data_IF_679338029819
#
_entry.id   IF_679338029819
#
_cell.length_a   1.000
_cell.length_b   1.000
_cell.length_c   1.000
_cell.angle_alpha   90.00
_cell.angle_beta   90.00
_cell.angle_gamma   90.00
#
_symmetry.space_group_name_H-M   'P 1'
#
loop_
_entity.id
_entity.type
_entity.pdbx_description
1 polymer ?
#
# COMPACT_ATOMS: atom_id res chain seq x y z
N UNK A 1 16.82 57.83 18.79
CA UNK A 1 16.06 56.82 19.75
C UNK A 1 15.55 55.14 19.03
N UNK A 2 16.94 54.96 19.85
CA UNK A 2 17.05 53.28 19.50
C UNK A 2 16.08 52.21 20.35
N UNK A 3 15.90 50.86 19.97
CA UNK A 3 14.80 49.75 20.35
C UNK A 3 15.76 49.62 20.99
N UNK A 4 14.83 49.28 22.36
CA UNK A 4 15.22 48.69 24.07
C UNK A 4 15.55 47.41 23.71
N UNK A 5 16.46 46.30 22.54
CA UNK A 5 16.19 44.82 22.84
C UNK A 5 16.92 44.21 21.73
N UNK A 6 18.62 45.12 22.10
CA UNK A 6 19.96 44.97 21.71
C UNK A 6 20.87 45.31 22.25
N UNK A 7 21.01 44.09 23.72
CA UNK A 7 22.40 44.29 23.81
C UNK A 7 23.23 43.23 23.54
N UNK A 8 24.05 43.46 23.11
CA UNK A 8 25.70 42.93 22.28
C UNK A 8 26.27 41.97 23.44
N UNK A 9 26.50 40.74 22.92
CA UNK A 9 28.48 40.31 23.79
C UNK A 9 28.07 39.76 24.78
N UNK A 10 27.64 38.13 24.98
CA UNK A 10 28.91 37.63 25.40
C UNK A 10 28.53 36.05 24.12
N UNK A 11 29.93 36.15 24.20
CA UNK A 11 30.36 35.12 22.65
C UNK A 11 30.62 33.91 24.01
N UNK A 12 29.53 32.71 24.12
CA UNK A 12 30.13 31.56 24.27
C UNK A 12 30.56 30.45 23.51
N UNK A 13 31.79 30.76 23.33
CA UNK A 13 33.15 29.75 22.96
C UNK A 13 32.24 28.42 22.82
N UNK A 14 31.71 27.61 21.93
CA UNK A 14 31.18 26.36 21.90
C UNK A 14 31.05 25.64 20.72
N UNK A 15 32.33 25.55 20.23
CA UNK A 15 33.47 24.61 19.19
C UNK A 15 34.42 24.24 19.41
N UNK A 16 33.93 22.71 20.38
CA UNK A 16 34.58 21.19 20.42
C UNK A 16 35.87 21.04 20.96
N UNK A 17 35.98 19.67 21.26
CA UNK A 17 36.31 18.44 20.68
C UNK A 17 34.89 17.00 21.13
N UNK A 18 34.75 16.55 20.24
CA UNK A 18 33.74 15.02 20.13
C UNK A 18 35.42 14.43 20.97
N UNK A 19 35.49 14.25 22.13
CA UNK A 19 35.75 12.72 22.41
C UNK A 19 34.44 11.48 22.73
N UNK A 20 35.36 10.35 22.37
CA UNK A 20 34.42 9.55 22.30
C UNK A 20 34.64 8.99 23.75
N UNK A 21 33.60 8.08 24.18
CA UNK A 21 33.61 6.87 25.07
C UNK A 21 33.58 6.85 26.65
N UNK A 22 32.83 7.20 27.71
CA UNK A 22 32.76 6.68 29.01
C UNK A 22 31.60 6.03 29.11
N UNK A 23 31.21 4.60 29.40
CA UNK A 23 29.66 3.64 29.40
C UNK A 23 29.23 3.88 30.61
N UNK A 24 28.20 4.24 31.08
CA UNK A 24 27.81 4.12 32.14
C UNK A 24 26.68 5.26 32.87
N UNK A 25 25.56 5.96 31.89
CA UNK A 25 24.44 6.36 32.40
C UNK A 25 23.22 5.74 32.27
N UNK A 26 23.86 5.15 34.03
CA UNK A 26 21.87 4.51 34.49
C UNK A 26 21.41 6.09 35.00
N UNK A 27 20.11 6.22 33.96
CA UNK A 27 19.28 6.46 34.43
C UNK A 27 18.87 6.83 35.84
N UNK A 28 18.47 7.71 36.48
CA UNK A 28 18.31 7.71 38.08
C UNK A 28 17.04 6.94 37.75
N UNK A 29 17.31 5.42 38.60
CA UNK A 29 15.75 4.54 38.95
C UNK A 29 14.80 5.32 38.98
N UNK A 30 13.48 5.10 38.28
CA UNK A 30 12.03 5.59 39.60
C UNK A 30 12.07 4.72 40.60
N UNK A 31 11.63 5.33 41.38
CA UNK A 31 11.51 5.18 42.72
C UNK A 31 10.23 3.52 42.82
N UNK A 32 10.65 2.85 43.40
CA UNK A 32 10.13 1.53 42.94
C UNK A 32 8.22 1.87 43.58
N UNK A 33 7.82 1.79 42.58
CA UNK A 33 6.57 1.78 42.54
C UNK A 33 6.10 0.36 42.76
N UNK A 34 5.11 0.05 44.02
CA UNK A 34 4.85 -0.94 44.28
C UNK A 34 3.39 -1.72 43.03
N UNK A 35 3.93 -3.06 42.58
CA UNK A 35 3.20 -3.31 41.36
C UNK A 35 1.45 -3.52 41.45
N UNK A 36 1.23 -3.67 43.09
CA UNK A 36 -0.47 -3.25 43.17
C UNK A 36 -0.82 -1.88 42.84
N UNK A 37 0.21 -0.96 43.18
CA UNK A 37 -0.13 0.72 43.22
C UNK A 37 -0.42 0.72 42.23
N UNK A 38 1.18 0.48 40.92
CA UNK A 38 1.27 0.43 39.60
C UNK A 38 -0.42 -0.44 38.81
N UNK A 39 -0.65 -0.83 39.00
CA UNK A 39 -2.31 -1.75 38.82
C UNK A 39 -3.37 -1.17 38.95
N UNK A 40 -3.56 -0.10 40.14
CA UNK A 40 -4.26 0.95 40.91
C UNK A 40 -3.97 1.98 39.75
N UNK A 41 -2.97 2.31 39.67
CA UNK A 41 -2.56 3.98 39.01
C UNK A 41 -2.65 3.70 37.81
N UNK A 42 -2.55 2.42 37.00
CA UNK A 42 -3.37 2.10 35.54
C UNK A 42 -4.71 1.95 35.78
N UNK A 43 -5.06 3.03 35.32
CA UNK A 43 -6.77 2.74 35.54
C UNK A 43 -7.40 1.79 34.20
N UNK A 44 -8.65 0.98 34.82
CA UNK A 44 -9.03 -0.02 33.91
C UNK A 44 -8.87 0.99 32.63
N UNK A 45 -8.25 -0.69 32.10
CA UNK A 45 -7.71 -0.28 30.60
C UNK A 45 -8.47 -0.18 29.69
N UNK A 46 -8.30 0.16 28.47
CA UNK A 46 -9.60 -0.10 26.85
C UNK A 46 -10.00 -1.06 27.29
N UNK A 47 -11.39 -1.07 27.44
CA UNK A 47 -12.94 -1.92 27.11
C UNK A 47 -12.01 -2.86 26.35
N UNK A 48 -12.31 -4.32 26.61
CA UNK A 48 -11.58 -5.51 25.92
C UNK A 48 -12.13 -5.80 24.38
N UNK A 49 -13.03 -4.89 23.94
CA UNK A 49 -13.56 -4.92 22.85
C UNK A 49 -12.57 -3.62 21.81
N UNK A 50 -12.29 -2.39 22.37
CA UNK A 50 -11.77 -1.88 21.95
C UNK A 50 -10.49 -1.96 20.73
N UNK A 51 -11.20 -1.61 19.49
CA UNK A 51 -9.36 -2.43 18.54
C UNK A 51 -9.65 -3.26 17.81
N UNK A 52 -10.75 -4.37 18.50
CA UNK A 52 -11.31 -5.58 17.94
C UNK A 52 -11.72 -4.98 16.58
N UNK A 53 -11.64 -5.57 15.22
CA UNK A 53 -12.40 -5.59 13.90
C UNK A 53 -13.69 -4.93 14.73
N UNK A 54 -14.82 -4.19 13.97
CA UNK A 54 -16.35 -4.17 14.48
C UNK A 54 -17.20 -5.65 14.58
N UNK A 55 -16.89 -6.49 13.43
CA UNK A 55 -17.88 -7.70 12.88
C UNK A 55 -17.06 -8.74 13.88
N UNK A 56 -16.13 -8.38 14.14
CA UNK A 56 -15.37 -9.57 15.24
C UNK A 56 -15.37 -9.21 16.67
N UNK A 57 -16.06 -8.39 17.07
CA UNK A 57 -16.51 -8.08 18.75
C UNK A 57 -17.45 -9.27 19.04
N UNK A 58 -17.18 -10.24 20.20
CA UNK A 58 -17.93 -10.67 20.73
C UNK A 58 -19.20 -10.57 21.52
N UNK A 59 -20.20 -11.10 20.83
CA UNK A 59 -21.66 -10.80 21.39
C UNK A 59 -22.03 -10.35 22.59
N UNK A 60 -20.90 -10.77 23.90
CA UNK A 60 -20.89 -10.39 24.90
C UNK A 60 -21.02 -8.68 25.37
N UNK A 61 -19.95 -8.20 24.77
CA UNK A 61 -19.53 -7.05 24.65
C UNK A 61 -19.93 -5.78 23.93
N UNK A 62 -20.64 -6.80 22.42
CA UNK A 62 -21.46 -5.79 21.53
C UNK A 62 -22.63 -4.74 22.07
N UNK A 63 -23.26 -4.82 23.05
CA UNK A 63 -24.03 -3.93 23.64
C UNK A 63 -23.71 -2.86 23.93
N UNK A 64 -22.71 -3.11 24.69
CA UNK A 64 -21.56 -1.95 25.27
C UNK A 64 -20.83 -1.16 24.09
N UNK A 65 -19.80 -1.82 23.25
CA UNK A 65 -19.74 -1.51 22.25
C UNK A 65 -20.30 -0.02 21.50
N UNK A 66 -21.53 -0.89 21.06
CA UNK A 66 -23.06 -0.23 20.32
C UNK A 66 -23.30 1.11 21.28
N UNK A 67 -23.36 1.17 22.69
CA UNK A 67 -23.84 2.24 23.30
C UNK A 67 -22.26 3.32 23.18
N UNK A 68 -21.34 3.27 23.73
CA UNK A 68 -20.39 3.71 23.53
C UNK A 68 -19.75 4.41 22.02
N UNK A 69 -20.37 3.45 21.32
CA UNK A 69 -20.22 4.24 20.12
C UNK A 69 -21.07 5.20 19.64
N UNK A 70 -22.48 4.96 19.78
CA UNK A 70 -22.95 5.65 20.09
C UNK A 70 -22.87 7.30 20.34
N UNK A 71 -22.74 7.34 21.79
CA UNK A 71 -22.15 8.48 22.56
C UNK A 71 -21.11 9.23 21.95
N UNK A 72 -19.78 8.40 21.00
CA UNK A 72 -18.86 9.28 20.66
C UNK A 72 -19.29 9.74 19.11
N UNK A 73 -20.39 9.14 18.61
CA UNK A 73 -20.48 9.83 17.13
C UNK A 73 -21.50 11.11 17.88
N UNK A 74 -22.38 11.05 18.78
CA UNK A 74 -23.20 12.49 18.70
C UNK A 74 -22.23 13.30 19.38
N UNK A 75 -21.08 12.86 19.98
CA UNK A 75 -20.04 13.63 20.45
C UNK A 75 -19.53 14.68 19.05
N UNK A 76 -18.98 13.57 18.45
CA UNK A 76 -18.02 13.85 17.14
C UNK A 76 -19.31 14.87 15.98
N UNK A 77 -20.61 14.72 16.18
CA UNK A 77 -20.58 15.41 15.05
C UNK A 77 -21.31 16.68 15.85
N UNK A 78 -21.38 16.79 17.06
CA UNK A 78 -21.66 17.97 18.01
C UNK A 78 -20.51 18.91 17.82
N UNK A 79 -19.03 18.45 18.07
CA UNK A 79 -18.40 19.25 18.20
C UNK A 79 -17.55 19.23 16.78
N UNK A 80 -17.64 18.93 15.57
CA UNK A 80 -17.36 19.14 14.37
C UNK A 80 -18.32 19.50 13.68
N UNK A 81 -19.69 19.38 14.21
CA UNK A 81 -20.51 20.12 13.62
C UNK A 81 -21.22 19.46 12.24
N UNK A 82 -21.22 18.03 12.34
CA UNK A 82 -21.50 17.29 10.98
C UNK A 82 -23.13 17.55 10.13
N UNK A 83 -22.99 17.52 9.11
CA UNK A 83 -24.56 17.64 8.90
C UNK A 83 -24.65 16.09 8.33
N UNK A 84 -26.02 15.91 7.66
CA UNK A 84 -26.66 14.80 7.75
C UNK A 84 -25.79 13.94 6.23
N UNK A 85 -25.37 14.87 5.72
CA UNK A 85 -24.79 14.36 4.34
C UNK A 85 -23.50 13.72 4.77
N UNK A 86 -22.84 13.91 6.51
CA UNK A 86 -22.00 13.00 6.33
C UNK A 86 -22.05 12.23 7.20
N UNK A 87 -22.68 12.45 8.53
CA UNK A 87 -23.53 11.25 9.31
C UNK A 87 -25.09 11.71 9.39
N UNK A 88 -25.48 10.30 8.54
CA UNK A 88 -26.94 10.67 8.53
C UNK A 88 -27.45 10.45 9.78
N UNK A 89 -28.98 10.32 10.54
CA UNK A 89 -29.45 10.11 11.77
C UNK A 89 -29.46 8.12 11.58
N UNK A 90 -29.61 7.71 10.05
CA UNK A 90 -29.91 6.37 10.51
C UNK A 90 -28.13 5.20 9.86
N UNK A 91 -27.30 6.33 10.45
CA UNK A 91 -25.96 5.86 10.48
C UNK A 91 -25.84 4.21 10.91
N UNK A 92 -26.29 4.42 11.99
CA UNK A 92 -26.20 2.66 12.90
C UNK A 92 -26.54 0.94 11.65
N UNK A 93 -27.13 1.51 10.57
CA UNK A 93 -28.26 0.89 9.87
C UNK A 93 -27.16 0.53 8.58
N UNK A 94 -25.70 1.40 8.67
CA UNK A 94 -25.01 1.77 7.07
C UNK A 94 -23.53 0.87 7.85
N UNK A 95 -23.43 -0.47 7.48
CA UNK A 95 -22.73 -1.74 8.04
C UNK A 95 -20.81 -0.63 7.73
N UNK A 96 -21.04 -0.23 6.84
CA UNK A 96 -19.34 0.83 6.17
C UNK A 96 -19.22 1.64 7.25
N UNK A 97 -20.59 2.41 7.12
CA UNK A 97 -20.08 3.91 8.27
C UNK A 97 -20.03 3.65 9.53
N UNK A 98 -21.05 2.42 10.21
CA UNK A 98 -20.40 2.03 11.24
C UNK A 98 -19.28 1.24 11.40
N UNK A 99 -18.53 0.61 10.72
CA UNK A 99 -16.90 0.34 10.81
C UNK A 99 -16.13 1.39 10.63
N UNK A 100 -16.28 2.25 9.63
CA UNK A 100 -15.72 3.41 9.75
C UNK A 100 -15.68 4.75 10.44
N UNK A 101 -16.61 4.79 11.33
CA UNK A 101 -17.05 5.53 12.56
C UNK A 101 -16.05 5.03 13.96
N UNK A 102 -16.58 3.94 14.00
CA UNK A 102 -15.71 2.89 15.02
C UNK A 102 -14.29 2.74 14.88
N UNK A 103 -13.45 2.97 13.55
CA UNK A 103 -11.72 2.49 13.20
C UNK A 103 -11.85 4.31 13.66
N UNK A 104 -12.41 5.46 13.97
CA UNK A 104 -12.12 6.70 13.92
C UNK A 104 -12.27 7.30 15.65
N UNK A 105 -13.50 6.37 16.05
CA UNK A 105 -13.32 6.16 17.72
C UNK A 105 -11.84 5.18 18.16
N UNK A 106 -11.75 4.62 17.68
CA UNK A 106 -10.55 3.57 18.43
C UNK A 106 -9.19 4.65 17.86
N UNK A 107 -9.25 5.38 16.97
CA UNK A 107 -7.95 6.07 16.44
C UNK A 107 -8.11 7.31 17.58
N UNK A 108 -9.27 8.30 17.81
CA UNK A 108 -8.90 9.54 18.87
C UNK A 108 -8.74 8.51 20.07
N UNK A 109 -9.20 7.55 20.68
CA UNK A 109 -8.42 7.07 22.13
C UNK A 109 -7.14 6.51 22.06
N UNK A 110 -7.39 6.16 21.02
CA UNK A 110 -5.34 5.98 21.01
C UNK A 110 -4.25 6.87 20.90
N UNK A 111 -4.86 7.75 20.48
CA UNK A 111 -4.17 9.24 19.84
C UNK A 111 -3.99 10.02 21.58
N UNK A 112 -5.14 10.28 22.81
CA UNK A 112 -5.30 10.55 23.74
C UNK A 112 -5.03 10.00 24.71
N UNK A 113 -5.39 8.99 24.96
CA UNK A 113 -4.49 7.85 26.04
C UNK A 113 -3.12 7.45 26.23
N UNK A 114 -2.76 8.04 25.74
CA UNK A 114 -0.85 7.65 25.59
C UNK A 114 -0.24 8.82 27.13
N UNK A 115 -1.49 9.23 27.75
CA UNK A 115 -1.29 10.18 29.16
C UNK A 115 0.08 11.00 29.51
N UNK A 116 0.22 11.42 28.39
CA UNK A 116 1.55 11.95 28.19
C UNK A 116 0.76 12.95 26.95
N UNK A 117 1.60 14.74 27.07
CA UNK A 117 1.37 15.40 26.53
C UNK A 117 2.00 15.13 25.07
N UNK A 118 1.39 14.95 24.00
CA UNK A 118 1.75 14.34 22.23
C UNK A 118 1.21 15.25 21.44
N UNK A 119 2.06 15.04 20.53
CA UNK A 119 1.61 15.95 19.46
C UNK A 119 0.75 15.59 18.67
N UNK A 120 0.77 14.03 18.71
CA UNK A 120 -0.28 12.95 18.38
C UNK A 120 -2.00 14.01 17.87
N UNK A 121 -2.65 14.62 18.71
CA UNK A 121 -3.56 15.59 18.23
C UNK A 121 -3.89 16.07 17.08
N UNK A 122 -2.93 17.21 16.79
CA UNK A 122 -2.53 17.73 16.08
C UNK A 122 -2.31 17.22 14.56
N UNK A 123 -0.90 15.96 14.91
CA UNK A 123 -0.20 15.24 13.47
C UNK A 123 -0.86 14.29 13.10
N UNK A 124 -2.27 13.54 14.19
CA UNK A 124 -2.46 12.35 13.64
C UNK A 124 -4.24 12.19 12.91
N UNK A 125 -5.00 12.99 14.71
CA UNK A 125 -6.47 13.19 14.68
C UNK A 125 -7.18 13.81 14.06
N UNK A 126 -6.42 15.80 14.26
CA UNK A 126 -7.66 16.23 12.86
C UNK A 126 -7.08 16.13 11.93
N UNK A 127 -5.79 15.88 11.39
CA UNK A 127 -5.77 15.59 9.92
C UNK A 127 -6.34 14.55 9.14
N UNK A 128 -6.74 13.57 9.52
CA UNK A 128 -7.62 12.60 9.68
C UNK A 128 -9.04 12.68 9.76
N UNK A 129 -9.69 13.21 10.78
CA UNK A 129 -11.13 14.19 11.03
C UNK A 129 -11.58 14.78 9.33
N UNK A 130 -9.99 15.24 8.73
CA UNK A 130 -10.74 15.84 7.75
C UNK A 130 -10.77 14.92 6.15
N UNK A 131 -10.22 13.81 6.47
CA UNK A 131 -9.73 13.09 5.44
C UNK A 131 -11.06 12.10 5.86
N UNK A 132 -11.44 11.48 6.71
CA UNK A 132 -12.80 10.47 7.24
C UNK A 132 -13.74 11.23 7.06
N UNK A 133 -13.82 12.68 7.08
CA UNK A 133 -15.00 13.26 6.60
C UNK A 133 -15.79 13.13 4.92
N UNK A 134 -14.22 13.63 4.31
CA UNK A 134 -14.13 13.29 2.87
C UNK A 134 -15.21 11.71 2.59
N UNK A 135 -14.47 10.51 3.21
CA UNK A 135 -14.95 9.07 2.95
C UNK A 135 -16.46 8.83 3.31
N UNK A 136 -17.58 9.38 4.45
CA UNK A 136 -18.25 9.28 5.24
C UNK A 136 -19.38 10.28 4.27
N UNK A 137 -18.72 10.92 3.51
CA UNK A 137 -19.81 11.88 2.59
C UNK A 137 -19.92 11.42 1.05
N UNK A 138 -18.93 10.31 0.38
CA UNK A 138 -18.93 9.28 -0.37
C UNK A 138 -20.09 8.02 0.11
N UNK A 139 -19.71 7.57 1.15
CA UNK A 139 -20.42 6.65 1.76
C UNK A 139 -21.86 6.37 2.19
N UNK A 140 -21.87 8.35 2.31
CA UNK A 140 -23.23 8.55 2.69
C UNK A 140 -24.35 9.03 1.22
N UNK A 141 -23.53 9.39 0.21
CA UNK A 141 -23.45 9.73 -1.30
C UNK A 141 -24.11 8.49 -1.88
N UNK A 142 -23.59 7.03 -2.22
CA UNK A 142 -23.75 5.89 -2.10
C UNK A 142 -24.79 5.65 -1.78
N UNK A 143 -25.31 5.18 0.01
CA UNK A 143 -26.19 5.19 0.21
C UNK A 143 -27.34 5.95 0.60
N UNK A 144 -27.49 6.79 -0.06
CA UNK A 144 -28.50 7.74 -1.06
C UNK A 144 -29.14 8.26 -0.06
N UNK A 145 -29.27 8.29 1.75
CA UNK A 145 -30.09 8.26 2.65
C UNK A 145 -30.63 9.82 3.10
N UNK A 146 -29.62 10.37 2.73
CA UNK A 146 -29.52 11.73 3.12
C UNK A 146 -30.12 12.35 1.83
N UNK A 147 -30.22 12.29 1.19
CA UNK A 147 -31.04 13.00 -0.31
C UNK A 147 -32.36 12.44 -0.29
N UNK A 148 -32.64 11.52 0.26
CA UNK A 148 -34.05 10.76 -0.28
C UNK A 148 -35.10 11.36 1.29
N UNK A 149 -33.92 12.00 2.31
CA UNK A 149 -34.50 12.04 3.94
C UNK A 149 -35.11 10.94 4.63
N UNK A 150 -35.07 9.41 4.28
CA UNK A 150 -35.48 8.36 4.57
C UNK A 150 -34.05 7.26 4.31
N UNK A 151 -34.04 6.20 5.72
CA UNK A 151 -32.94 5.21 5.25
C UNK A 151 -33.43 4.26 3.94
N UNK A 152 -32.42 3.96 3.72
CA UNK A 152 -32.40 3.13 2.27
C UNK A 152 -31.56 1.91 2.41
N UNK A 153 -32.25 0.80 2.00
CA UNK A 153 -31.82 -0.08 2.62
C UNK A 153 -30.32 -0.51 1.54
N UNK A 154 -29.59 -1.53 1.43
CA UNK A 154 -28.70 -1.82 1.14
C UNK A 154 -28.78 -2.49 -0.54
N UNK A 155 -28.10 -2.24 -1.16
CA UNK A 155 -28.64 -2.32 -2.95
C UNK A 155 -27.81 -3.48 -3.04
N UNK A 156 -28.83 -4.93 -3.76
CA UNK A 156 -28.12 -5.80 -4.16
C UNK A 156 -27.26 -5.94 -5.05
N UNK A 157 -25.84 -7.22 -4.59
CA UNK A 157 -25.20 -7.51 -5.75
C UNK A 157 -25.14 -8.47 -6.90
N UNK A 158 -25.62 -7.51 -7.66
CA UNK A 158 -26.28 -8.50 -9.25
C UNK A 158 -27.65 -8.85 -8.93
N UNK A 159 -27.53 -10.24 -9.03
CA UNK A 159 -28.84 -10.96 -8.97
C UNK A 159 -29.07 -11.48 -7.48
N UNK A 160 -27.34 -10.89 -6.64
CA UNK A 160 -27.60 -11.82 -5.04
C UNK A 160 -28.47 -10.30 -4.55
N UNK A 161 -29.05 -11.10 -2.87
CA UNK A 161 -29.46 -10.07 -1.88
C UNK A 161 -28.48 -9.52 -1.31
N UNK A 162 -28.36 -7.81 -0.57
CA UNK A 162 -27.78 -7.09 0.17
C UNK A 162 -27.41 -8.07 1.22
N UNK A 163 -25.73 -8.42 1.71
CA UNK A 163 -25.43 -8.57 2.80
C UNK A 163 -25.31 -10.01 2.31
N UNK A 164 -25.23 -11.12 1.33
CA UNK A 164 -25.64 -12.15 1.00
C UNK A 164 -24.01 -12.71 -0.16
N UNK A 165 -23.59 -12.82 -0.28
CA UNK A 165 -21.84 -12.89 -0.75
C UNK A 165 -21.99 -14.76 -1.13
N UNK A 166 -22.75 -15.49 -1.77
CA UNK A 166 -22.17 -16.76 -2.27
C UNK A 166 -21.33 -16.62 -3.48
N UNK A 167 -20.52 -17.14 -3.20
CA UNK A 167 -19.57 -17.52 -4.39
C UNK A 167 -20.14 -19.08 -5.44
N UNK A 168 -19.64 -18.74 -6.51
CA UNK A 168 -19.54 -20.30 -6.77
C UNK A 168 -18.06 -20.92 -6.62
N UNK A 169 -18.76 -21.62 -5.39
CA UNK A 169 -17.79 -22.27 -4.63
C UNK A 169 -16.55 -23.83 -5.10
N UNK A 170 -16.96 -23.86 -6.90
CA UNK A 170 -16.71 -24.73 -7.50
C UNK A 170 -15.79 -23.92 -8.53
N UNK A 171 -16.25 -23.47 -8.80
CA UNK A 171 -15.00 -22.41 -9.83
C UNK A 171 -14.21 -21.47 -9.22
N UNK A 172 -14.33 -21.10 -7.81
CA UNK A 172 -13.20 -20.23 -7.22
C UNK A 172 -12.31 -21.03 -6.25
N UNK A 173 -12.71 -22.96 -6.14
CA UNK A 173 -11.47 -23.57 -5.76
C UNK A 173 -10.63 -24.03 -6.96
N UNK A 174 -11.73 -24.16 -8.14
CA UNK A 174 -10.90 -24.48 -9.72
C UNK A 174 -9.44 -23.66 -9.66
N UNK A 175 -10.28 -22.10 -9.57
CA UNK A 175 -9.87 -21.23 -10.07
C UNK A 175 -7.91 -20.62 -8.53
N UNK A 176 -8.68 -20.97 -7.61
CA UNK A 176 -7.69 -20.81 -6.36
C UNK A 176 -6.60 -22.34 -6.71
N UNK A 177 -6.75 -23.01 -7.08
CA UNK A 177 -6.44 -24.45 -7.64
C UNK A 177 -5.57 -24.56 -8.39
N UNK A 178 -5.78 -23.56 -9.63
CA UNK A 178 -4.54 -22.91 -10.87
C UNK A 178 -3.45 -23.39 -10.16
N UNK A 179 -2.33 -23.82 -10.61
CA UNK A 179 -1.24 -23.87 -10.44
C UNK A 179 -0.72 -23.62 -11.91
N UNK A 180 -0.04 -22.17 -11.96
CA UNK A 180 0.59 -21.85 -13.28
C UNK A 180 2.61 -22.14 -13.40
N UNK A 181 3.13 -22.68 -14.19
CA UNK A 181 4.35 -22.97 -14.19
C UNK A 181 4.97 -22.99 -15.71
N UNK A 182 5.89 -22.01 -16.04
CA UNK A 182 6.71 -21.39 -16.89
C UNK A 182 8.16 -21.40 -17.18
N UNK A 183 8.23 -22.04 -18.18
CA UNK A 183 9.64 -22.67 -18.29
C UNK A 183 10.76 -22.29 -19.70
N UNK A 184 11.79 -22.21 -19.55
CA UNK A 184 12.87 -21.45 -20.63
C UNK A 184 12.95 -22.45 -21.87
N UNK A 185 12.78 -22.95 -22.46
CA UNK A 185 13.61 -24.20 -23.53
C UNK A 185 14.32 -22.86 -24.70
N UNK A 186 15.12 -24.11 -24.96
CA UNK A 186 16.09 -23.02 -25.96
C UNK A 186 15.19 -23.75 -27.30
N UNK A 187 15.39 -23.05 -27.94
CA UNK A 187 15.04 -23.38 -29.73
C UNK A 187 16.01 -24.27 -30.35
N UNK A 188 15.62 -25.41 -31.27
CA UNK A 188 16.49 -26.09 -32.04
C UNK A 188 17.01 -25.56 -32.95
N UNK A 189 18.49 -25.44 -33.69
CA UNK A 189 19.20 -24.95 -34.66
C UNK A 189 18.34 -25.47 -36.10
N UNK A 190 17.65 -26.40 -36.04
CA UNK A 190 16.87 -26.69 -37.48
C UNK A 190 15.67 -27.73 -37.14
N UNK A 191 14.70 -27.27 -37.83
CA UNK A 191 13.49 -28.22 -38.35
C UNK A 191 12.40 -27.13 -36.97
N UNK A 192 11.16 -28.18 -36.17
CA UNK A 192 10.84 -28.15 -35.27
C UNK A 192 10.78 -29.09 -33.93
N UNK A 193 10.74 -28.41 -33.13
CA UNK A 193 10.76 -29.45 -32.00
C UNK A 193 9.22 -29.69 -31.17
N UNK A 194 8.76 -30.62 -31.24
CA UNK A 194 7.27 -30.68 -30.36
C UNK A 194 7.97 -30.66 -29.15
N UNK A 195 6.80 -29.99 -28.25
CA UNK A 195 6.68 -30.42 -26.35
C UNK A 195 5.65 -30.20 -26.12
N UNK A 196 5.14 -31.27 -25.24
CA UNK A 196 4.04 -31.06 -24.42
C UNK A 196 4.33 -31.15 -22.75
N UNK A 197 3.35 -30.49 -22.10
CA UNK A 197 3.48 -30.99 -20.82
C UNK A 197 2.38 -32.26 -20.30
N UNK A 198 3.06 -33.11 -19.03
CA UNK A 198 2.19 -33.99 -18.63
C UNK A 198 2.71 -34.33 -17.26
N UNK A 199 1.05 -34.30 -16.78
CA UNK A 199 0.87 -34.00 -15.05
C UNK A 199 0.63 -34.96 -14.49
N UNK A 200 1.38 -35.27 -13.69
CA UNK A 200 1.77 -36.63 -12.68
C UNK A 200 1.44 -36.98 -11.22
N UNK A 201 0.65 -37.83 -11.06
CA UNK A 201 0.42 -38.09 -9.57
C UNK A 201 1.14 -38.36 -8.58
N UNK A 202 1.20 -38.37 -7.40
CA UNK A 202 2.26 -39.02 -6.03
C UNK A 202 2.87 -40.20 -6.61
N UNK A 203 1.91 -40.98 -7.06
CA UNK A 203 2.21 -42.56 -7.25
C UNK A 203 3.52 -42.60 -8.68
N UNK A 204 3.54 -40.97 -9.36
CA UNK A 204 4.35 -41.18 -11.01
C UNK A 204 3.45 -42.09 -11.66
N UNK A 205 1.87 -41.64 -11.82
CA UNK A 205 1.53 -42.08 -12.81
C UNK A 205 0.44 -40.84 -13.55
N UNK A 206 0.83 -40.97 -15.17
CA UNK A 206 -0.12 -39.74 -15.95
C UNK A 206 -1.29 -39.48 -15.36
N UNK A 207 -1.58 -38.33 -15.19
CA UNK A 207 -3.23 -37.88 -14.59
C UNK A 207 -3.55 -37.16 -16.31
N UNK A 208 -2.75 -36.03 -17.08
CA UNK A 208 -3.13 -35.42 -17.84
C UNK A 208 -2.27 -35.13 -19.14
N UNK A 209 -2.04 -34.96 -20.25
CA UNK A 209 -1.60 -34.01 -20.96
C UNK A 209 -1.63 -32.98 -21.42
N UNK A 210 -1.00 -31.84 -21.98
CA UNK A 210 -1.05 -30.76 -22.49
C UNK A 210 -1.53 -31.42 -24.11
N UNK A 211 -1.91 -30.03 -24.80
CA UNK A 211 -1.55 -29.87 -26.45
C UNK A 211 -0.61 -29.61 -26.27
N UNK A 212 0.51 -30.56 -27.62
CA UNK A 212 1.95 -30.05 -28.06
C UNK A 212 1.76 -28.84 -28.46
N UNK A 213 3.06 -28.16 -28.46
CA UNK A 213 3.05 -26.93 -29.03
C UNK A 213 4.79 -27.00 -29.87
N UNK A 214 4.02 -26.95 -31.07
CA UNK A 214 5.60 -26.89 -31.84
C UNK A 214 6.62 -25.64 -31.91
N UNK A 215 8.10 -26.27 -31.21
CA UNK A 215 9.35 -24.62 -31.56
C UNK A 215 9.86 -25.14 -32.68
N UNK A 216 9.62 -23.91 -33.63
CA UNK A 216 10.33 -23.88 -34.73
C UNK A 216 11.69 -23.36 -34.93
N UNK A 217 12.77 -23.64 -35.41
CA UNK A 217 14.12 -23.40 -35.12
C UNK A 217 14.24 -21.85 -35.63
N UNK A 218 14.98 -21.39 -34.98
CA UNK A 218 15.42 -19.79 -34.91
C UNK A 218 15.70 -19.37 -36.78
N UNK A 219 15.05 -18.68 -37.40
CA UNK A 219 15.35 -18.26 -38.57
C UNK A 219 17.05 -17.13 -38.30
N UNK A 220 18.11 -17.88 -38.59
CA UNK A 220 19.25 -16.70 -38.53
C UNK A 220 18.78 -15.84 -39.53
N UNK A 221 19.12 -14.48 -39.35
CA UNK A 221 19.07 -13.44 -40.20
C UNK A 221 20.06 -13.54 -41.48
N UNK A 222 19.81 -13.47 -42.81
CA UNK A 222 21.04 -14.35 -43.49
C UNK A 222 21.82 -13.55 -44.12
N UNK A 223 21.80 -12.14 -43.60
CA UNK A 223 22.89 -10.93 -43.99
C UNK A 223 22.88 -10.25 -42.73
N UNK A 224 23.96 -9.91 -42.08
CA UNK A 224 23.65 -9.36 -40.89
C UNK A 224 23.77 -7.23 -41.95
N UNK A 225 23.13 -6.65 -41.34
CA UNK A 225 22.57 -4.99 -42.02
C UNK A 225 23.31 -4.08 -41.06
N UNK A 226 24.27 -3.16 -41.33
CA UNK A 226 24.62 -1.78 -40.63
C UNK A 226 24.51 -0.15 -40.84
N UNK A 227 23.62 -0.13 -40.17
CA UNK A 227 23.30 1.65 -40.60
C UNK A 227 24.33 2.59 -39.79
N UNK A 228 24.35 3.55 -40.60
CA UNK A 228 24.75 4.65 -39.62
C UNK A 228 24.62 5.50 -39.82
N UNK A 229 23.84 6.41 -38.95
CA UNK A 229 22.90 7.73 -38.65
C UNK A 229 23.70 9.29 -38.02
N UNK A 230 23.49 10.30 -38.67
CA UNK A 230 24.14 11.16 -37.85
C UNK A 230 22.80 11.26 -36.78
N UNK A 231 23.20 11.20 -35.47
CA UNK A 231 21.91 11.45 -34.25
C UNK A 231 22.17 13.46 -34.06
N UNK A 232 23.57 13.92 -34.06
CA UNK A 232 23.55 15.62 -34.36
C UNK A 232 24.68 15.47 -35.38
N UNK A 233 24.10 16.65 -35.86
CA UNK A 233 25.40 17.78 -36.59
C UNK A 233 25.86 19.09 -36.01
N UNK A 234 25.96 18.83 -34.72
CA UNK A 234 26.57 20.40 -34.11
C UNK A 234 27.90 20.55 -34.34
N UNK A 235 28.77 21.37 -35.29
CA UNK A 235 30.03 21.42 -35.69
C UNK A 235 31.61 21.71 -35.27
N UNK A 236 30.71 21.94 -33.30
CA UNK A 236 31.88 20.84 -32.96
C UNK A 236 32.32 19.74 -32.16
N UNK A 237 31.56 19.15 -32.50
CA UNK A 237 30.75 17.45 -31.95
C UNK A 237 29.83 16.68 -32.62
N UNK A 238 29.51 16.93 -33.98
CA UNK A 238 28.72 15.66 -34.80
C UNK A 238 28.87 14.17 -33.50
N UNK A 239 27.62 13.81 -33.52
CA UNK A 239 27.28 12.20 -32.85
C UNK A 239 26.47 11.51 -34.04
N UNK A 240 26.84 10.78 -34.26
CA UNK A 240 26.63 9.25 -35.21
C UNK A 240 26.12 7.94 -34.44
N UNK A 241 24.96 7.50 -34.87
CA UNK A 241 24.96 6.19 -34.26
C UNK A 241 24.86 5.03 -35.28
N UNK A 242 25.43 4.00 -34.76
CA UNK A 242 24.99 2.77 -36.04
C UNK A 242 23.60 1.70 -35.13
N UNK A 243 22.95 1.45 -35.87
CA UNK A 243 22.28 0.71 -35.71
C UNK A 243 22.37 -1.34 -36.79
N UNK A 244 22.96 -1.58 -36.04
CA UNK A 244 23.24 -2.98 -36.40
C UNK A 244 21.74 -3.90 -36.16
N UNK A 245 21.30 -4.88 -37.23
CA UNK A 245 20.40 -5.92 -37.46
C UNK A 245 20.59 -6.70 -37.47
N UNK A 246 19.87 -7.66 -37.59
CA UNK A 246 20.04 -9.04 -38.14
C UNK A 246 21.23 -9.81 -37.58
N UNK A 247 22.22 -8.95 -36.47
CA UNK A 247 23.70 -9.48 -35.72
C UNK A 247 22.99 -10.66 -34.64
N UNK A 248 24.19 -11.69 -34.72
CA UNK A 248 24.26 -12.76 -33.60
C UNK A 248 25.36 -11.72 -32.40
N UNK A 249 24.82 -12.41 -31.19
CA UNK A 249 25.53 -12.07 -30.33
C UNK A 249 27.00 -11.89 -30.01
N UNK A 250 27.53 -11.85 -30.79
CA UNK A 250 29.51 -12.04 -31.23
C UNK A 250 29.91 -11.17 -31.77
N UNK A 251 29.07 -10.84 -33.29
CA UNK A 251 29.46 -9.32 -33.54
C UNK A 251 29.82 -8.02 -33.13
N UNK A 252 31.08 -7.50 -33.00
CA UNK A 252 31.22 -6.62 -32.74
C UNK A 252 31.67 -5.35 -33.77
N UNK A 253 31.27 -4.47 -33.38
CA UNK A 253 31.18 -3.01 -34.34
C UNK A 253 32.83 -2.40 -34.03
N UNK A 254 33.61 -2.15 -35.22
CA UNK A 254 34.44 -1.11 -35.07
C UNK A 254 34.29 -0.53 -36.42
N UNK A 255 34.92 1.17 -35.87
CA UNK A 255 34.73 2.45 -36.84
C UNK A 255 35.91 2.02 -37.24
N UNK A 256 35.55 2.42 -38.63
CA UNK A 256 36.57 3.11 -39.33
C UNK A 256 36.74 4.72 -39.78
N UNK A 257 37.20 4.88 -40.57
CA UNK A 257 37.77 6.53 -40.60
C UNK A 257 38.52 6.13 -42.44
N UNK A 258 37.72 7.66 -43.17
CA UNK A 258 38.68 7.47 -44.72
C UNK A 258 37.96 8.91 -44.90
N UNK A 259 39.38 9.39 -45.76
CA UNK A 259 39.24 10.47 -45.87
C UNK A 259 39.18 10.93 -47.31
N UNK A 260 38.71 9.69 -48.10
CA UNK A 260 38.37 9.44 -49.68
C UNK A 260 37.11 8.76 -49.85
N UNK A 261 36.30 7.66 -48.66
CA UNK A 261 35.60 6.60 -48.85
C UNK A 261 36.02 5.70 -49.98
N UNK A 262 37.49 5.89 -50.36
CA UNK A 262 38.25 4.72 -51.14
C UNK A 262 39.29 3.50 -50.15
N UNK A 263 39.63 4.75 -48.86
CA UNK A 263 40.71 3.66 -48.08
C UNK A 263 40.13 3.73 -46.67
N UNK A 264 40.16 2.71 -45.83
CA UNK A 264 39.60 2.56 -44.90
C UNK A 264 40.57 2.18 -43.62
N UNK A 265 40.90 3.24 -42.46
CA UNK A 265 41.58 2.77 -41.65
C UNK A 265 40.69 2.89 -39.99
#
# INVERSE_FOLDING_TARGET
MASPWVEDDELTDWEAPAAADDDGQTGTPLPYVDPEVAAELAGEGPPVWMGTRWREIEAQHQWEAWNTLRRWVDWFVAEYRLVTSVVPPCWYKHSDLTAELYAAMCMEYKVWEEQAPGLGPMMMWHPHVEMLTARLRRMVDEAGCAKIGMHKGPEAYGNRAAFTLDYDEDDFTAWAGATREEDVLERPEEGVQYLRACVVNADGEEVAVSNPIGLVARRAPSEVAAEVETTSSTPASPTVRVVVSGADPGVEVQWQTSVNAQGWE
#
